data_IF_901273048033
#
_entry.id   IF_901273048033
#
_cell.length_a   1.000
_cell.length_b   1.000
_cell.length_c   1.000
_cell.angle_alpha   90.00
_cell.angle_beta   90.00
_cell.angle_gamma   90.00
#
_symmetry.space_group_name_H-M   'P 1'
#
loop_
_entity.id
_entity.type
_entity.pdbx_description
1 polymer ?
#
# COMPACT_ATOMS: atom_id res chain seq x y z
N UNK A 1 -9.43 -6.93 -14.81
CA UNK A 1 -10.08 -8.35 -14.81
C UNK A 1 -9.30 -9.30 -14.64
N UNK A 2 -8.03 -9.49 -15.33
CA UNK A 2 -7.05 -11.04 -14.89
C UNK A 2 -6.86 -11.21 -13.44
N UNK A 3 -6.41 -10.22 -12.22
CA UNK A 3 -6.27 -10.31 -10.95
C UNK A 3 -8.57 -10.84 -10.37
N UNK A 4 -9.39 -10.83 -11.16
CA UNK A 4 -10.71 -11.37 -10.51
C UNK A 4 -11.23 -12.61 -10.96
N UNK A 5 -10.16 -13.39 -12.38
CA UNK A 5 -10.86 -13.98 -12.99
C UNK A 5 -10.44 -15.25 -12.12
N UNK A 6 -10.92 -16.33 -11.60
CA UNK A 6 -10.68 -17.41 -10.49
C UNK A 6 -10.00 -18.41 -11.25
N UNK A 7 -9.65 -18.26 -12.34
CA UNK A 7 -8.83 -19.20 -13.58
C UNK A 7 -7.27 -18.71 -13.63
N UNK A 8 -6.90 -17.62 -13.04
CA UNK A 8 -5.82 -17.14 -13.15
C UNK A 8 -5.24 -17.58 -12.08
N UNK A 9 -3.90 -18.33 -13.02
CA UNK A 9 -3.02 -18.78 -12.05
C UNK A 9 -2.01 -17.81 -11.62
N UNK A 10 -1.02 -18.56 -10.10
CA UNK A 10 -0.29 -17.60 -9.21
C UNK A 10 0.65 -16.84 -9.95
N UNK A 11 1.56 -17.18 -10.91
CA UNK A 11 2.10 -16.42 -11.77
C UNK A 11 1.58 -15.32 -12.92
N UNK A 12 0.80 -15.38 -13.32
CA UNK A 12 -0.22 -14.76 -13.95
C UNK A 12 -0.70 -13.70 -13.03
N UNK A 13 -1.12 -13.86 -11.55
CA UNK A 13 -1.73 -12.88 -10.92
C UNK A 13 -0.60 -11.99 -10.28
N UNK A 14 0.52 -12.56 -9.80
CA UNK A 14 1.62 -11.77 -9.68
C UNK A 14 2.42 -11.00 -10.04
N UNK A 15 2.02 -11.00 -12.05
CA UNK A 15 2.06 -10.08 -12.86
C UNK A 15 1.36 -9.17 -12.98
N UNK A 16 0.43 -9.48 -12.81
CA UNK A 16 -1.00 -8.49 -12.99
C UNK A 16 -0.95 -7.68 -11.18
N UNK A 17 -0.60 -8.44 -10.58
CA UNK A 17 -0.88 -7.56 -8.90
C UNK A 17 0.38 -6.75 -9.16
N UNK A 18 1.96 -7.15 -9.99
CA UNK A 18 3.21 -6.28 -9.82
C UNK A 18 2.87 -4.84 -10.70
N UNK A 19 2.20 -5.11 -11.88
CA UNK A 19 2.02 -3.89 -12.81
C UNK A 19 0.82 -3.19 -12.26
N UNK A 20 -0.33 -3.06 -11.62
CA UNK A 20 -0.88 -2.18 -10.93
C UNK A 20 -0.53 -1.61 -9.95
N UNK A 21 0.69 -2.65 -9.05
CA UNK A 21 1.29 -1.61 -8.08
C UNK A 21 2.23 -0.70 -8.70
N UNK A 22 2.83 -0.82 -9.89
CA UNK A 22 3.69 -0.02 -10.27
C UNK A 22 3.15 1.67 -10.29
N UNK A 23 1.49 1.13 -11.41
CA UNK A 23 0.63 2.96 -11.57
C UNK A 23 0.26 3.09 -10.43
N UNK A 24 -0.57 2.40 -9.11
CA UNK A 24 -0.43 3.27 -7.93
C UNK A 24 0.54 3.54 -7.33
N UNK A 25 1.45 2.76 -7.32
CA UNK A 25 2.82 3.98 -6.65
C UNK A 25 3.17 5.53 -7.45
N UNK A 26 3.24 5.18 -8.71
CA UNK A 26 3.67 6.56 -9.58
C UNK A 26 2.12 7.46 -9.04
N UNK A 27 1.03 7.11 -9.07
CA UNK A 27 0.16 7.89 -8.73
C UNK A 27 0.14 8.78 -7.39
N UNK A 28 0.32 7.55 -6.60
CA UNK A 28 0.54 7.65 -4.90
C UNK A 28 1.83 9.19 -4.86
N UNK A 29 2.58 8.91 -5.59
CA UNK A 29 3.78 9.60 -5.42
C UNK A 29 4.39 10.76 -6.14
N UNK A 30 3.10 11.28 -7.09
CA UNK A 30 3.13 12.61 -7.47
C UNK A 30 3.04 14.20 -6.79
N UNK A 31 2.76 13.54 -5.14
CA UNK A 31 2.94 14.72 -4.20
C UNK A 31 4.32 14.49 -3.58
N UNK A 32 5.04 13.93 -3.70
CA UNK A 32 6.19 13.53 -2.95
C UNK A 32 7.24 15.10 -3.39
N UNK A 33 7.50 15.73 -2.22
CA UNK A 33 8.43 17.12 -2.21
C UNK A 33 9.90 16.61 -3.18
N UNK A 34 9.38 17.30 -4.20
CA UNK A 34 10.85 17.93 -4.77
C UNK A 34 11.65 18.73 -4.99
N UNK A 35 12.42 19.16 -4.70
CA UNK A 35 13.71 19.99 -5.08
C UNK A 35 14.50 20.35 -6.16
N UNK A 36 14.75 21.88 -6.55
CA UNK A 36 15.22 22.01 -7.23
C UNK A 36 16.69 21.81 -7.93
N UNK A 37 16.94 21.13 -8.84
CA UNK A 37 18.46 20.59 -9.18
C UNK A 37 19.08 20.59 -10.70
N UNK A 38 20.38 20.74 -10.76
CA UNK A 38 21.02 21.12 -11.92
C UNK A 38 21.99 19.94 -11.88
N UNK A 39 22.27 19.39 -13.78
CA UNK A 39 22.72 18.39 -13.93
C UNK A 39 23.88 18.92 -15.16
N UNK A 40 24.87 18.57 -15.34
CA UNK A 40 25.47 18.91 -16.71
C UNK A 40 25.00 17.56 -17.72
N UNK A 41 24.39 17.86 -18.90
CA UNK A 41 24.61 16.92 -19.63
C UNK A 41 25.27 16.70 -21.13
N UNK A 42 25.79 16.11 -21.79
CA UNK A 42 26.58 16.31 -23.11
C UNK A 42 26.03 17.46 -24.05
N UNK A 43 25.03 18.40 -23.78
CA UNK A 43 25.45 19.31 -24.41
C UNK A 43 25.19 20.75 -23.58
N UNK A 44 25.40 20.88 -22.06
CA UNK A 44 25.25 21.77 -21.39
C UNK A 44 24.70 21.34 -20.21
N UNK A 45 24.32 22.50 -19.17
CA UNK A 45 23.43 22.22 -17.79
C UNK A 45 22.32 22.42 -18.48
N UNK A 46 21.56 21.42 -17.45
CA UNK A 46 20.01 21.26 -17.31
C UNK A 46 19.41 21.55 -15.86
N UNK A 47 18.49 22.38 -15.83
CA UNK A 47 17.27 22.49 -14.57
C UNK A 47 16.77 21.35 -14.78
N UNK A 48 16.05 21.17 -13.41
CA UNK A 48 15.43 20.27 -12.92
C UNK A 48 14.66 20.32 -11.72
N UNK A 49 14.35 19.04 -11.22
CA UNK A 49 14.07 18.66 -10.00
C UNK A 49 14.12 17.22 -9.38
N UNK A 50 14.96 17.20 -8.00
CA UNK A 50 15.16 15.07 -7.85
C UNK A 50 13.99 15.66 -6.59
N UNK A 51 13.66 14.32 -6.53
CA UNK A 51 13.27 13.96 -4.62
C UNK A 51 14.13 13.65 -3.84
N UNK A 52 14.35 14.70 -2.67
CA UNK A 52 14.98 14.58 -1.28
C UNK A 52 14.90 13.94 -0.63
N UNK A 53 13.16 14.07 -0.23
CA UNK A 53 12.57 13.34 0.68
C UNK A 53 12.92 11.83 1.00
N UNK A 54 13.70 11.40 2.04
CA UNK A 54 13.50 10.13 2.40
C UNK A 54 11.66 9.20 2.15
N UNK A 55 11.20 8.53 1.45
CA UNK A 55 10.75 7.91 1.17
C UNK A 55 10.82 5.95 1.88
N UNK A 56 9.72 5.78 2.73
CA UNK A 56 9.84 4.77 3.41
C UNK A 56 8.13 4.10 3.27
N UNK A 57 8.21 2.46 2.69
CA UNK A 57 7.19 1.81 2.35
C UNK A 57 7.14 1.05 3.17
N UNK A 58 6.13 0.91 3.51
CA UNK A 58 5.28 -0.40 4.91
C UNK A 58 4.46 -0.72 3.91
N UNK A 59 4.41 -2.29 3.95
CA UNK A 59 3.99 -3.45 3.38
C UNK A 59 3.01 -3.99 4.52
N UNK A 60 2.04 -4.25 4.61
CA UNK A 60 1.44 -5.28 5.69
C UNK A 60 1.08 -5.83 5.55
N UNK A 61 1.41 -7.03 5.86
CA UNK A 61 2.00 -8.72 5.87
C UNK A 61 0.74 -9.16 6.49
N UNK A 62 0.71 -10.03 5.35
CA UNK A 62 1.44 -10.79 4.33
C UNK A 62 1.20 -10.17 2.69
N UNK A 63 0.04 -9.95 2.72
CA UNK A 63 -0.31 -9.46 0.92
C UNK A 63 0.32 -8.57 0.83
N UNK A 64 0.60 -7.30 1.90
CA UNK A 64 1.33 -6.32 0.84
C UNK A 64 2.75 -6.43 0.52
N UNK A 65 3.10 -7.03 0.99
CA UNK A 65 4.80 -8.11 0.18
C UNK A 65 4.47 -8.27 -1.39
N UNK A 66 3.01 -8.63 -1.65
CA UNK A 66 2.79 -8.99 -3.27
C UNK A 66 2.77 -7.33 -4.15
N UNK A 67 3.08 -6.44 -3.58
CA UNK A 67 3.22 -4.92 -3.95
C UNK A 67 4.73 -4.60 -3.70
N UNK A 68 5.62 -5.08 -3.12
CA UNK A 68 6.93 -4.51 -2.45
C UNK A 68 7.85 -4.35 -3.72
N UNK A 69 8.03 -5.56 -4.35
CA UNK A 69 8.82 -4.99 -5.37
C UNK A 69 8.91 -4.02 -6.56
N UNK A 70 6.97 -4.06 -6.77
CA UNK A 70 7.02 -2.96 -7.58
C UNK A 70 7.37 -1.63 -7.36
N UNK A 71 7.13 -1.37 -6.38
CA UNK A 71 6.96 -0.62 -5.68
C UNK A 71 8.30 0.10 -5.71
N UNK A 72 9.37 -0.82 -4.91
CA UNK A 72 10.87 -0.47 -4.89
C UNK A 72 11.63 -0.35 -6.48
N UNK A 73 11.06 -0.81 -7.23
CA UNK A 73 11.44 -0.92 -8.70
C UNK A 73 10.97 0.40 -9.20
N UNK A 74 10.07 1.37 -8.81
CA UNK A 74 10.30 2.66 -9.35
C UNK A 74 11.45 3.75 -7.89
N UNK A 75 11.37 2.87 -7.27
CA UNK A 75 12.05 3.72 -5.49
C UNK A 75 13.16 2.89 -5.44
N UNK A 76 14.62 3.09 -6.10
CA UNK A 76 15.25 1.40 -5.58
C UNK A 76 16.02 2.16 -4.36
N UNK A 77 16.07 3.20 -3.91
CA UNK A 77 16.31 4.12 -2.42
C UNK A 77 15.55 3.71 -1.17
N UNK A 78 14.50 3.77 -1.52
CA UNK A 78 13.37 3.64 -0.49
C UNK A 78 13.91 2.90 0.52
N UNK A 79 13.54 2.99 1.96
CA UNK A 79 13.77 2.04 3.26
C UNK A 79 12.38 1.20 3.12
N UNK A 80 12.71 0.32 3.56
CA UNK A 80 11.35 -0.63 4.17
C UNK A 80 11.03 -0.87 5.45
N UNK A 81 10.04 -0.69 6.09
CA UNK A 81 9.51 -1.24 7.21
C UNK A 81 8.28 -2.35 7.13
N UNK A 82 8.54 -2.82 8.00
CA UNK A 82 6.69 -3.71 7.99
C UNK A 82 6.03 -3.82 9.22
N UNK A 83 4.57 -4.10 8.82
CA UNK A 83 3.91 -4.73 9.86
C UNK A 83 2.49 -5.63 9.74
N UNK A 84 3.07 -6.30 10.76
CA UNK A 84 2.26 -7.77 10.52
C UNK A 84 1.21 -7.93 11.55
N UNK A 85 -0.20 -7.34 10.93
CA UNK A 85 -1.04 -7.99 11.58
C UNK A 85 -1.85 -8.84 11.39
N UNK A 86 -3.16 -9.75 12.47
CA UNK A 86 -3.64 -11.00 12.54
C UNK A 86 -4.89 -9.89 12.56
N UNK A 87 -6.05 -11.02 12.19
CA UNK A 87 -7.30 -10.59 12.49
C UNK A 87 -7.82 -11.45 13.39
N UNK A 88 -8.18 -11.35 14.70
CA UNK A 88 -8.98 -12.42 15.66
C UNK A 88 -10.23 -12.69 14.70
N UNK A 89 -10.24 -14.57 14.87
CA UNK A 89 -11.43 -14.62 13.74
C UNK A 89 -12.58 -14.65 14.49
N UNK A 90 -12.95 -14.58 15.61
CA UNK A 90 -14.32 -14.24 16.36
C UNK A 90 -14.40 -12.70 16.47
N UNK A 91 -13.69 -12.03 16.82
CA UNK A 91 -14.13 -10.15 17.22
C UNK A 91 -13.67 -9.85 15.66
N UNK A 92 -13.05 -10.06 14.78
CA UNK A 92 -12.27 -9.53 13.68
C UNK A 92 -11.83 -7.90 13.75
N UNK A 93 -11.25 -7.84 15.32
CA UNK A 93 -10.41 -6.81 15.65
C UNK A 93 -8.69 -7.44 14.97
N UNK A 94 -8.48 -6.53 14.61
CA UNK A 94 -6.96 -6.46 14.46
C UNK A 94 -5.37 -6.44 15.06
N UNK A 95 -5.43 -7.82 15.36
CA UNK A 95 -3.85 -7.86 16.46
C UNK A 95 -2.69 -7.85 15.81
N UNK A 96 -1.86 -6.93 16.53
CA UNK A 96 -0.29 -6.91 15.78
C UNK A 96 0.67 -8.12 16.64
N UNK A 97 1.55 -8.92 15.39
CA UNK A 97 2.31 -9.92 15.61
C UNK A 97 3.49 -9.47 15.15
N UNK A 98 3.86 -8.46 14.49
CA UNK A 98 5.04 -8.05 14.12
C UNK A 98 5.22 -6.56 13.88
N UNK A 99 6.04 -5.42 14.16
CA UNK A 99 6.74 -4.16 13.81
C UNK A 99 7.70 -4.01 13.59
N UNK A 100 8.67 -4.14 12.51
CA UNK A 100 9.98 -3.17 12.37
C UNK A 100 9.64 -2.20 11.90
N UNK A 101 9.95 -0.89 12.12
CA UNK A 101 10.01 0.29 11.16
C UNK A 101 11.34 1.08 11.35
N UNK A 102 11.18 1.92 10.39
CA UNK A 102 12.66 3.19 10.55
C UNK A 102 12.20 3.83 11.61
N UNK A 103 13.35 4.30 12.64
CA UNK A 103 13.03 5.22 14.00
C UNK A 103 12.91 6.25 13.41
N UNK A 104 12.84 7.12 12.68
CA UNK A 104 12.90 8.96 11.92
C UNK A 104 11.75 8.95 10.84
N UNK A 105 10.73 8.26 11.57
CA UNK A 105 9.64 8.26 10.54
C UNK A 105 8.97 9.78 10.28
N UNK A 106 9.53 10.76 11.45
CA UNK A 106 8.83 12.29 11.43
C UNK A 106 9.07 12.92 10.22
N UNK A 107 10.23 12.91 9.59
CA UNK A 107 10.24 13.79 7.65
C UNK A 107 10.46 12.77 6.97
N UNK A 108 10.02 11.99 6.38
CA UNK A 108 10.07 10.58 6.09
C UNK A 108 8.19 11.04 5.17
N UNK A 109 8.11 10.57 3.60
CA UNK A 109 6.94 9.87 3.14
C UNK A 109 7.08 8.74 3.32
N UNK A 110 5.83 8.61 4.15
CA UNK A 110 5.58 7.14 4.36
C UNK A 110 4.54 6.63 2.92
N UNK A 111 4.83 5.30 2.60
CA UNK A 111 3.51 4.92 1.41
C UNK A 111 3.16 3.51 2.03
N UNK A 112 2.53 3.35 2.61
CA UNK A 112 1.65 1.95 3.33
C UNK A 112 0.83 1.14 1.40
N UNK A 113 1.41 0.03 2.03
CA UNK A 113 0.96 -1.20 0.75
C UNK A 113 0.68 -2.20 1.37
N UNK A 114 -1.37 -2.36 1.01
CA UNK A 114 -1.85 -3.28 1.34
C UNK A 114 -3.08 -3.53 0.12
N UNK A 115 -2.86 -4.65 -0.68
CA UNK A 115 -3.81 -4.95 -1.53
C UNK A 115 -5.06 -4.85 -1.26
N UNK A 116 -5.67 -4.91 -0.39
CA UNK A 116 -7.39 -5.46 0.02
C UNK A 116 -7.76 -4.06 1.13
N UNK A 117 -8.56 -3.33 0.94
CA UNK A 117 -9.18 -2.06 1.44
C UNK A 117 -10.88 -2.82 1.95
N UNK A 118 -10.81 -3.92 3.01
CA UNK A 118 -12.48 -4.48 3.09
C UNK A 118 -12.86 -3.74 3.88
N UNK A 119 -12.87 -4.38 5.59
CA UNK A 119 -13.29 -3.43 6.24
C UNK A 119 -12.71 -2.16 6.92
N UNK A 120 -11.72 -1.92 6.53
CA UNK A 120 -10.59 -0.51 7.06
C UNK A 120 -9.80 -1.08 8.50
N UNK A 121 -10.40 -2.32 9.20
CA UNK A 121 -9.84 -2.52 10.62
C UNK A 121 -8.19 -2.46 10.86
N UNK A 122 -7.95 -3.62 10.02
CA UNK A 122 -6.12 -3.60 9.85
C UNK A 122 -5.50 -1.93 9.36
N UNK A 123 -6.10 -1.29 8.07
CA UNK A 123 -5.72 -0.34 7.71
C UNK A 123 -5.42 0.64 8.90
N UNK A 124 -6.60 1.17 9.12
CA UNK A 124 -6.59 2.21 10.73
C UNK A 124 -5.87 1.69 11.53
N UNK A 125 -5.13 0.39 12.28
CA UNK A 125 -4.29 -0.25 12.75
C UNK A 125 -2.88 -0.37 12.43
N UNK A 126 -2.74 -0.12 11.58
CA UNK A 126 -1.44 0.21 10.54
C UNK A 126 -1.20 1.33 10.84
N UNK A 127 -1.95 2.30 10.32
CA UNK A 127 -1.86 3.58 10.34
C UNK A 127 -1.65 4.40 11.53
N UNK A 128 -2.39 3.96 12.63
CA UNK A 128 -2.15 4.01 13.91
C UNK A 128 -0.39 3.39 14.13
N UNK A 129 -0.17 2.43 14.14
CA UNK A 129 1.49 2.63 14.57
C UNK A 129 2.33 2.69 14.03
N UNK A 130 1.61 3.52 12.31
CA UNK A 130 2.91 5.00 11.88
C UNK A 130 2.46 6.00 12.70
N UNK A 131 1.52 6.44 12.65
CA UNK A 131 1.26 7.73 13.34
C UNK A 131 2.18 7.47 14.76
N UNK A 132 2.42 6.74 15.51
CA UNK A 132 2.55 6.41 16.89
C UNK A 132 4.60 6.08 16.69
N UNK A 133 4.87 5.67 16.00
CA UNK A 133 6.28 5.70 15.23
C UNK A 133 6.26 6.93 14.85
N UNK A 134 5.33 7.91 14.73
CA UNK A 134 6.40 9.77 14.25
C UNK A 134 5.91 9.70 12.79
N UNK A 135 5.43 9.34 12.05
CA UNK A 135 5.21 9.14 10.56
C UNK A 135 3.60 10.40 10.61
N UNK A 136 4.41 11.70 10.08
CA UNK A 136 3.39 12.57 9.45
C UNK A 136 3.14 12.63 8.14
N UNK A 137 3.67 12.52 7.32
CA UNK A 137 2.70 11.76 5.88
C UNK A 137 2.95 10.81 5.57
N UNK A 138 1.59 10.12 5.44
CA UNK A 138 1.12 8.78 4.83
C UNK A 138 0.07 8.69 3.83
N UNK A 139 1.05 8.13 3.24
CA UNK A 139 -0.17 7.27 1.84
C UNK A 139 -0.79 5.90 1.82
N UNK A 140 -1.67 5.67 1.46
CA UNK A 140 -2.05 4.08 1.07
C UNK A 140 -2.20 3.82 0.15
N UNK A 141 -1.82 3.02 -0.42
CA UNK A 141 -2.34 2.46 -1.52
C UNK A 141 -2.80 0.80 -1.76
N UNK A 142 -3.70 0.49 -2.64
CA UNK A 142 -4.77 -0.29 -2.45
C UNK A 142 -5.20 -1.18 -3.78
N UNK A 143 -5.26 -2.49 -4.18
CA UNK A 143 -5.36 -3.07 -5.27
C UNK A 143 -7.18 -2.91 -5.46
N UNK A 144 -7.82 -3.12 -4.59
CA UNK A 144 -8.96 -2.94 -4.40
C UNK A 144 -9.75 -2.74 -3.14
N UNK A 145 -10.46 -1.76 -2.71
CA UNK A 145 -11.60 -0.85 -2.00
C UNK A 145 -13.00 -1.69 -1.67
N UNK A 146 -13.34 -1.66 -0.48
CA UNK A 146 -14.71 -1.63 -0.21
C UNK A 146 -15.22 -0.33 0.46
N UNK A 147 -16.80 0.29 0.34
CA UNK A 147 -16.82 1.24 0.55
C UNK A 147 -17.02 1.42 2.19
N UNK A 148 -17.05 0.64 3.00
CA UNK A 148 -16.57 0.49 4.51
C UNK A 148 -15.46 1.12 5.23
N UNK A 149 -14.38 0.49 4.13
CA UNK A 149 -12.98 0.38 4.52
C UNK A 149 -12.59 1.64 4.31
N UNK A 150 -12.95 2.28 2.88
CA UNK A 150 -12.43 3.50 2.92
C UNK A 150 -13.37 4.57 3.27
N UNK A 151 -14.23 4.38 4.25
CA UNK A 151 -15.01 5.58 5.07
C UNK A 151 -14.34 4.98 6.51
N UNK A 152 -13.89 4.15 6.66
CA UNK A 152 -13.42 3.98 8.27
C UNK A 152 -11.65 4.41 8.34
N UNK A 153 -11.69 4.59 7.46
CA UNK A 153 -10.04 5.00 7.42
C UNK A 153 -10.30 7.04 7.49
N UNK A 154 -11.16 7.24 6.49
CA UNK A 154 -11.78 8.81 6.37
C UNK A 154 -12.07 8.88 7.50
N UNK A 155 -12.50 8.44 8.41
CA UNK A 155 -13.56 8.61 9.34
C UNK A 155 -11.86 9.01 10.51
N UNK A 156 -11.02 8.08 10.57
CA UNK A 156 -10.18 7.83 11.76
C UNK A 156 -9.12 8.80 11.24
N UNK A 157 -8.63 8.66 10.01
CA UNK A 157 -7.59 9.28 9.26
C UNK A 157 -7.54 10.08 8.79
N UNK A 158 -8.52 10.88 8.16
CA UNK A 158 -9.20 11.90 6.93
C UNK A 158 -7.61 12.46 6.57
N UNK A 159 -6.40 13.04 7.53
CA UNK A 159 -4.94 13.13 6.77
C UNK A 159 -4.28 12.08 5.80
N UNK A 160 -4.56 11.01 6.13
CA UNK A 160 -4.51 9.58 5.07
C UNK A 160 -4.79 9.30 3.94
N UNK A 161 -4.53 9.89 2.44
CA UNK A 161 -4.86 9.75 1.00
C UNK A 161 -4.71 8.10 0.90
N UNK A 162 -5.69 7.61 0.77
CA UNK A 162 -5.79 6.64 0.04
C UNK A 162 -6.18 6.37 -1.67
N UNK A 163 -5.24 5.66 -2.49
CA UNK A 163 -5.13 5.61 -3.29
C UNK A 163 -5.70 3.82 -4.03
N UNK A 164 -7.04 3.90 -4.76
CA UNK A 164 -7.37 2.72 -5.15
C UNK A 164 -8.02 2.95 -6.93
N UNK A 165 -7.56 1.77 -7.55
CA UNK A 165 -7.93 1.83 -8.48
C UNK A 165 -9.44 1.15 -8.73
N UNK A 166 -10.04 0.74 -7.85
CA UNK A 166 -11.95 0.86 -7.83
C UNK A 166 -11.76 0.36 -6.44
N UNK A 167 -13.21 0.95 -6.32
CA UNK A 167 -14.38 0.89 -4.70
C UNK A 167 -15.29 -0.44 -5.41
N UNK A 168 -15.21 -1.36 -5.27
CA UNK A 168 -16.15 -2.65 -5.40
C UNK A 168 -17.35 -2.34 -4.39
N UNK A 169 -18.64 -2.74 -4.46
CA UNK A 169 -19.70 -2.57 -4.59
C UNK A 169 -19.72 -3.01 -2.79
N UNK A 170 -19.61 -3.84 -1.95
CA UNK A 170 -20.32 -4.15 -0.99
C UNK A 170 -19.24 -5.05 -0.14
N UNK A 171 -19.18 -5.61 0.88
CA UNK A 171 -19.37 -6.62 1.81
C UNK A 171 -19.47 -7.78 1.78
N UNK A 172 -19.49 -9.10 1.42
CA UNK A 172 -20.12 -9.98 1.90
C UNK A 172 -20.45 -10.68 3.42
N UNK A 173 -21.31 -11.46 3.83
CA UNK A 173 -21.45 -11.88 5.69
C UNK A 173 -19.97 -11.83 6.30
N UNK A 174 -19.11 -12.58 5.13
CA UNK A 174 -17.78 -13.13 5.83
C UNK A 174 -16.27 -11.64 5.13
N UNK A 175 -16.85 -10.82 5.23
CA UNK A 175 -16.69 -9.58 4.98
C UNK A 175 -15.39 -9.27 4.34
N UNK A 176 -15.89 -10.07 2.81
CA UNK A 176 -15.26 -10.26 1.56
C UNK A 176 -15.66 -9.28 0.84
N UNK A 177 -14.59 -8.12 -0.41
CA UNK A 177 -14.91 -7.45 -0.86
C UNK A 177 -15.85 -8.14 -1.88
N UNK A 178 -16.89 -7.76 -3.10
CA UNK A 178 -17.70 -8.42 -3.59
C UNK A 178 -17.65 -7.50 -4.47
N UNK A 179 -17.80 -7.63 -5.79
CA UNK A 179 -17.40 -8.76 -6.73
C UNK A 179 -15.72 -9.13 -6.19
N UNK A 180 -15.05 -8.15 -5.94
CA UNK A 180 -13.78 -8.42 -5.14
C UNK A 180 -12.91 -9.22 -5.98
N UNK A 181 -11.95 -9.87 -5.49
CA UNK A 181 -10.65 -10.83 -5.87
C UNK A 181 -10.25 -12.00 -5.50
N UNK A 182 -11.31 -12.03 -4.41
CA UNK A 182 -11.00 -13.29 -3.66
C UNK A 182 -9.68 -13.26 -2.23
N UNK A 183 -9.21 -13.86 -1.60
CA UNK A 183 -7.99 -13.93 -0.92
C UNK A 183 -6.75 -13.40 -1.75
N UNK A 184 -6.12 -12.61 -1.36
CA UNK A 184 -5.25 -11.90 -2.86
C UNK A 184 -4.01 -13.01 -1.89
N UNK A 185 -3.61 -12.80 -0.60
CA UNK A 185 -2.41 -13.60 -0.16
C UNK A 185 -2.46 -14.89 -0.61
N UNK A 186 -3.73 -15.72 -0.56
CA UNK A 186 -3.72 -17.06 -0.53
C UNK A 186 -3.37 -16.93 -2.23
N UNK A 187 -4.15 -16.38 -2.98
CA UNK A 187 -3.94 -16.31 -4.47
C UNK A 187 -2.17 -16.24 -5.29
N UNK A 188 -1.82 -14.97 -4.25
CA UNK A 188 -0.62 -14.96 -4.63
C UNK A 188 0.32 -15.93 -4.28
N UNK A 189 0.21 -16.59 -3.47
CA UNK A 189 1.41 -17.49 -2.81
C UNK A 189 0.79 -19.17 -2.76
N UNK A 190 -0.29 -18.95 -3.68
CA UNK A 190 -1.29 -20.49 -4.05
C UNK A 190 -1.42 -21.74 -2.28
N UNK A 191 -2.10 -20.57 -1.54
CA UNK A 191 -1.98 -21.41 -0.31
C UNK A 191 -3.12 -21.89 -0.04
N UNK A 192 -4.32 -21.72 -1.26
CA UNK A 192 -5.83 -22.34 -1.27
C UNK A 192 -5.74 -23.78 -1.72
#
# INVERSE_FOLDING_TARGET
MELRDVRTAPPAFRRAANRISVLLAAEALRDVPAAPATVTTPLGPAGGRIVRTDVVVVPVLRAGLGMLDAVLELLPAARVGHIGLQRDEATAIASKYYTKLPSDLAASYVLMIDPMLATGGSAVAAIDLLKVAGARTIRMICIVAAPDGVALVEQHHPDVLVYAPVVDRELNAHKFIVPGLGDFGDRLYGTV
#
